data_IF_089976350933
#
_entry.id   IF_089976350933
#
_cell.length_a   1.000
_cell.length_b   1.000
_cell.length_c   1.000
_cell.angle_alpha   90.00
_cell.angle_beta   90.00
_cell.angle_gamma   90.00
#
_symmetry.space_group_name_H-M   'P 1'
#
loop_
_entity.id
_entity.type
_entity.pdbx_description
1 polymer ?
#
# COMPACT_ATOMS: atom_id res chain seq x y z
N UNK A 1 -3.26 73.66 -42.96
CA UNK A 1 -2.16 72.13 -42.23
C UNK A 1 -2.39 72.01 -40.70
N UNK A 2 -2.48 71.48 -40.56
CA UNK A 2 -2.71 70.24 -39.16
C UNK A 2 -2.20 69.30 -39.00
N UNK A 3 -1.13 68.50 -38.17
CA UNK A 3 -0.49 67.28 -37.94
C UNK A 3 -1.26 66.56 -37.21
N UNK A 4 -1.39 65.31 -37.74
CA UNK A 4 -2.77 64.38 -36.97
C UNK A 4 -1.20 63.77 -35.90
N UNK A 5 -1.53 63.63 -34.52
CA UNK A 5 -1.19 63.04 -33.73
C UNK A 5 -1.45 61.22 -33.72
N UNK A 6 -1.05 60.75 -34.51
CA UNK A 6 -1.52 59.12 -33.95
C UNK A 6 -0.91 58.53 -32.34
N UNK A 7 -1.92 58.18 -31.79
CA UNK A 7 -1.32 57.66 -30.47
C UNK A 7 -1.77 56.17 -30.73
N UNK A 8 -0.14 55.49 -30.97
CA UNK A 8 -0.41 54.29 -31.02
C UNK A 8 -0.54 53.52 -29.11
N UNK A 9 -1.70 52.72 -29.18
CA UNK A 9 -2.16 52.13 -28.15
C UNK A 9 -1.16 50.89 -27.62
N UNK A 10 -0.16 50.16 -27.50
CA UNK A 10 0.42 48.98 -26.67
C UNK A 10 0.06 48.09 -26.43
N UNK A 11 -1.50 47.26 -26.50
CA UNK A 11 -1.66 46.30 -25.52
C UNK A 11 -0.79 45.27 -25.44
N UNK A 12 -0.53 45.55 -23.99
CA UNK A 12 0.25 44.37 -23.59
C UNK A 12 -0.78 43.26 -22.87
N UNK A 13 -0.64 42.26 -24.00
CA UNK A 13 -1.59 40.95 -23.28
C UNK A 13 -0.96 40.19 -22.37
N UNK A 14 -1.05 40.69 -20.58
CA UNK A 14 -0.64 39.85 -19.56
C UNK A 14 -1.35 38.57 -19.58
N UNK A 15 -0.87 37.70 -20.08
CA UNK A 15 -0.94 36.35 -19.62
C UNK A 15 -1.10 36.45 -17.83
N UNK A 16 -1.96 36.86 -17.40
CA UNK A 16 -1.55 35.87 -16.56
C UNK A 16 -1.92 34.96 -16.34
N UNK A 17 -1.03 33.70 -15.52
CA UNK A 17 -0.86 32.34 -15.52
C UNK A 17 -1.71 32.41 -14.20
N UNK A 18 -2.92 31.85 -14.30
CA UNK A 18 -4.05 31.62 -13.50
C UNK A 18 -3.21 30.13 -12.28
N UNK A 19 -2.55 30.72 -11.45
CA UNK A 19 -2.01 30.14 -10.24
C UNK A 19 -3.97 29.07 -10.20
N UNK A 20 -3.80 27.87 -10.15
CA UNK A 20 -4.77 27.15 -9.78
C UNK A 20 -5.12 27.39 -8.47
N UNK A 21 -5.72 28.57 -8.02
CA UNK A 21 -6.17 28.45 -6.43
C UNK A 21 -6.70 26.91 -5.90
N UNK A 22 -5.83 26.80 -4.74
CA UNK A 22 -6.68 25.56 -3.98
C UNK A 22 -7.74 25.67 -3.43
N UNK A 23 -8.52 25.04 -3.56
CA UNK A 23 -10.33 24.49 -3.12
C UNK A 23 -10.30 24.72 -1.56
N UNK A 24 -11.71 25.33 -1.23
CA UNK A 24 -11.80 25.38 -0.01
C UNK A 24 -13.10 24.71 0.35
N UNK A 25 -13.13 23.55 0.36
CA UNK A 25 -13.94 22.45 0.66
C UNK A 25 -13.64 21.25 1.47
N UNK A 26 -14.90 20.51 1.54
CA UNK A 26 -14.25 19.18 2.21
C UNK A 26 -13.48 17.99 1.53
N UNK A 27 -13.21 17.44 1.97
CA UNK A 27 -12.20 15.99 1.44
C UNK A 27 -12.79 14.96 1.76
N UNK A 28 -14.19 14.82 2.38
CA UNK A 28 -14.81 13.40 2.26
C UNK A 28 -15.51 12.59 1.40
N UNK A 29 -15.59 13.65 0.09
CA UNK A 29 -16.34 13.04 -0.89
C UNK A 29 -14.92 13.14 -2.04
N UNK A 30 -14.12 13.14 -1.68
CA UNK A 30 -12.94 13.21 -2.64
C UNK A 30 -11.84 11.93 -3.00
N UNK A 31 -11.68 11.56 -4.31
CA UNK A 31 -10.86 10.29 -4.67
C UNK A 31 -9.95 10.39 -5.52
N UNK A 32 -9.04 9.57 -6.00
CA UNK A 32 -7.90 9.44 -6.66
C UNK A 32 -8.37 8.65 -7.32
N UNK A 33 -7.94 8.58 -8.40
CA UNK A 33 -7.66 7.72 -9.98
C UNK A 33 -6.34 7.59 -10.46
N UNK A 34 -6.01 6.60 -10.54
CA UNK A 34 -4.04 6.06 -10.93
C UNK A 34 -4.17 5.81 -12.39
N UNK A 35 -3.74 6.28 -13.31
CA UNK A 35 -3.45 6.76 -14.78
C UNK A 35 -2.72 6.03 -14.82
N UNK A 36 -2.70 4.43 -15.05
CA UNK A 36 -1.32 3.63 -14.68
C UNK A 36 -0.17 3.34 -16.31
N UNK A 37 -0.80 4.39 -17.13
CA UNK A 37 -0.51 4.48 -18.68
C UNK A 37 0.66 5.82 -19.00
N UNK A 38 0.32 6.99 -17.95
CA UNK A 38 0.46 8.26 -17.95
C UNK A 38 1.19 8.94 -16.61
N UNK A 39 1.38 8.03 -15.95
CA UNK A 39 2.41 8.18 -14.45
C UNK A 39 1.51 9.85 -13.65
N UNK A 40 0.44 9.75 -13.97
CA UNK A 40 -0.60 10.89 -13.34
C UNK A 40 -1.71 10.04 -12.58
N UNK A 41 -2.09 11.47 -12.02
CA UNK A 41 -3.76 10.72 -10.89
C UNK A 41 -4.53 11.76 -11.64
N UNK A 42 -6.24 11.53 -11.27
CA UNK A 42 -7.05 12.60 -11.46
C UNK A 42 -7.51 12.53 -10.03
N UNK A 43 -7.99 13.73 -9.12
CA UNK A 43 -8.51 14.05 -8.27
C UNK A 43 -9.94 14.27 -8.44
N UNK A 44 -10.74 13.71 -8.17
CA UNK A 44 -12.67 13.47 -8.27
C UNK A 44 -12.70 13.72 -7.51
N UNK A 45 -14.05 14.78 -7.58
CA UNK A 45 -15.28 14.62 -6.88
C UNK A 45 -16.33 13.67 -7.23
N UNK A 46 -16.65 12.79 -5.87
CA UNK A 46 -17.91 11.55 -6.08
C UNK A 46 -18.92 12.20 -5.78
N UNK A 47 -19.19 13.34 -5.59
CA UNK A 47 -21.07 13.57 -5.08
C UNK A 47 -21.38 14.46 -6.61
N UNK A 48 -20.12 14.97 -6.80
CA UNK A 48 -20.98 15.48 -8.10
C UNK A 48 -20.26 14.77 -9.21
N UNK A 49 -19.63 13.97 -9.66
CA UNK A 49 -18.78 12.97 -10.50
C UNK A 49 -18.18 13.45 -11.62
N UNK A 50 -17.39 14.40 -11.06
CA UNK A 50 -16.30 15.65 -11.78
C UNK A 50 -15.01 15.30 -11.51
N UNK A 51 -13.77 15.65 -12.18
CA UNK A 51 -12.58 15.54 -12.31
C UNK A 51 -12.30 16.94 -11.76
N UNK A 52 -11.75 17.06 -11.00
CA UNK A 52 -11.31 18.35 -10.53
C UNK A 52 -9.72 19.02 -10.81
N UNK A 53 -8.90 17.86 -10.68
CA UNK A 53 -7.72 18.21 -11.24
C UNK A 53 -6.86 16.81 -11.62
N UNK A 54 -5.96 16.69 -12.94
CA UNK A 54 -5.05 16.05 -13.24
C UNK A 54 -3.57 16.45 -12.90
N UNK A 55 -3.14 15.59 -12.23
CA UNK A 55 -1.77 15.46 -11.28
C UNK A 55 -0.64 15.27 -12.36
N UNK A 56 0.46 15.22 -12.80
CA UNK A 56 1.48 14.74 -13.90
C UNK A 56 2.56 14.87 -13.01
N UNK A 57 3.56 13.90 -13.48
CA UNK A 57 5.17 13.84 -12.95
C UNK A 57 5.17 12.84 -11.49
N UNK A 58 4.27 11.51 -11.55
CA UNK A 58 4.61 10.80 -10.40
C UNK A 58 5.04 9.31 -10.57
N UNK A 59 6.01 9.31 -12.18
CA UNK A 59 6.66 8.46 -12.81
C UNK A 59 5.71 7.33 -13.15
N UNK A 60 6.67 6.09 -12.55
CA UNK A 60 6.10 4.71 -12.73
C UNK A 60 5.06 4.48 -12.37
N UNK A 61 3.34 5.00 -12.31
CA UNK A 61 2.55 4.16 -11.87
C UNK A 61 1.78 2.97 -12.53
N UNK A 62 2.22 1.71 -13.00
CA UNK A 62 1.88 0.84 -13.96
C UNK A 62 1.53 -0.20 -12.64
N UNK A 63 1.88 -0.15 -11.25
CA UNK A 63 1.72 -0.58 -10.14
C UNK A 63 1.78 0.27 -9.39
N UNK A 64 0.20 0.83 -8.18
CA UNK A 64 0.70 2.09 -7.44
C UNK A 64 -0.28 1.59 -6.66
N UNK A 65 -0.15 1.93 -5.19
CA UNK A 65 -1.46 2.12 -4.13
C UNK A 65 -1.26 3.41 -3.68
N UNK A 66 -2.22 3.78 -2.78
CA UNK A 66 -2.05 5.06 -2.10
C UNK A 66 -3.08 4.82 -0.35
N UNK A 67 -2.27 5.96 0.32
CA UNK A 67 -3.05 5.77 1.98
C UNK A 67 -3.01 7.43 1.69
N UNK A 68 -4.35 8.00 3.20
CA UNK A 68 -4.42 9.06 2.34
C UNK A 68 -4.05 9.86 4.66
N UNK A 69 -3.65 10.93 4.33
CA UNK A 69 -3.30 11.76 5.49
C UNK A 69 -4.96 11.31 6.54
N UNK A 70 -4.56 11.72 8.13
CA UNK A 70 -5.94 11.59 8.91
C UNK A 70 -6.48 12.59 8.74
N UNK A 71 -6.08 13.90 8.22
CA UNK A 71 -7.27 15.17 7.96
C UNK A 71 -7.42 15.13 6.21
N UNK A 72 -7.57 13.96 5.56
CA UNK A 72 -8.11 13.62 4.10
C UNK A 72 -7.07 14.59 2.99
N UNK A 73 -6.74 15.79 3.32
CA UNK A 73 -6.23 16.32 2.36
C UNK A 73 -4.79 16.02 1.59
N UNK A 74 -4.05 14.99 2.07
CA UNK A 74 -2.57 14.71 1.50
C UNK A 74 -2.89 13.33 1.30
N UNK A 75 -2.88 12.64 0.09
CA UNK A 75 -2.91 11.66 -0.55
C UNK A 75 -0.87 10.73 -0.82
N UNK A 76 -0.93 9.85 -0.28
CA UNK A 76 0.80 9.31 -0.18
C UNK A 76 0.70 8.46 -1.62
N UNK A 77 1.39 8.80 -2.16
CA UNK A 77 1.28 7.75 -3.78
C UNK A 77 2.59 6.82 -3.51
N UNK A 78 2.72 5.40 -3.74
CA UNK A 78 3.38 4.66 -3.62
C UNK A 78 3.68 4.27 -4.70
N UNK A 79 4.75 4.33 -5.45
CA UNK A 79 5.11 4.24 -7.43
C UNK A 79 6.07 2.86 -7.48
N UNK A 80 5.36 1.95 -8.51
CA UNK A 80 6.45 1.07 -8.44
C UNK A 80 7.87 1.18 -9.12
N UNK A 81 8.00 2.34 -9.36
CA UNK A 81 10.15 2.94 -9.73
C UNK A 81 10.57 3.43 -8.38
N UNK A 82 9.71 2.88 -6.85
CA UNK A 82 9.82 3.20 -5.56
C UNK A 82 9.83 4.49 -5.04
N UNK A 83 9.02 5.60 -5.70
CA UNK A 83 8.80 6.75 -5.60
C UNK A 83 7.53 6.83 -4.27
N UNK A 84 7.78 7.74 -3.34
CA UNK A 84 6.61 8.26 -2.53
C UNK A 84 6.28 9.55 -2.46
N UNK A 85 5.36 9.72 -3.07
CA UNK A 85 5.13 11.15 -3.40
C UNK A 85 3.79 11.90 -2.70
N UNK A 86 3.51 12.37 -1.95
CA UNK A 86 2.72 13.36 -0.92
C UNK A 86 2.11 14.40 -2.16
N UNK A 87 0.55 14.46 -2.32
CA UNK A 87 0.25 15.64 -2.96
C UNK A 87 -1.00 15.90 -2.48
N UNK A 88 -1.27 17.14 -2.22
CA UNK A 88 -2.06 18.09 -2.30
C UNK A 88 -3.29 17.80 -2.94
N UNK A 89 -4.56 17.39 -2.15
CA UNK A 89 -5.65 17.03 -3.26
C UNK A 89 -6.62 18.23 -3.44
N UNK A 90 -6.35 19.42 -2.43
CA UNK A 90 -7.09 20.33 -2.20
C UNK A 90 -6.55 21.56 -3.56
N UNK A 91 -5.38 21.77 -3.75
CA UNK A 91 -4.57 21.84 -4.64
C UNK A 91 -4.22 21.91 -5.54
N UNK A 92 -4.03 20.42 -6.15
CA UNK A 92 -4.08 19.48 -7.22
C UNK A 92 -2.48 19.46 -7.53
N UNK A 93 -1.64 19.41 -6.93
CA UNK A 93 -0.47 19.27 -6.27
C UNK A 93 0.73 18.81 -5.72
N UNK A 94 1.80 18.22 -6.59
CA UNK A 94 3.03 17.36 -5.46
C UNK A 94 3.38 18.19 -4.80
N UNK A 95 3.62 17.94 -3.32
CA UNK A 95 3.86 18.58 -2.45
C UNK A 95 5.60 18.22 -2.37
N UNK A 96 5.83 16.66 -2.01
CA UNK A 96 6.95 16.70 -2.34
C UNK A 96 7.06 15.07 -2.76
N UNK A 97 8.36 14.72 -3.55
CA UNK A 97 8.47 13.58 -3.89
C UNK A 97 9.73 12.57 -3.39
N UNK A 98 9.96 11.57 -2.94
CA UNK A 98 11.53 11.43 -2.81
C UNK A 98 11.19 9.60 -3.17
N UNK A 99 12.31 9.01 -4.13
CA UNK A 99 13.05 8.02 -4.63
C UNK A 99 13.54 7.31 -3.66
N UNK A 100 12.61 6.23 -2.84
CA UNK A 100 13.32 5.59 -1.77
C UNK A 100 13.97 4.10 -1.75
N UNK A 101 13.71 3.41 -2.56
CA UNK A 101 14.17 2.14 -3.12
C UNK A 101 13.52 1.55 -4.68
N UNK A 102 14.13 0.48 -4.96
CA UNK A 102 14.03 0.44 -6.84
C UNK A 102 12.55 -0.04 -6.92
N UNK A 103 11.96 -1.15 -6.40
CA UNK A 103 10.91 -1.40 -6.53
C UNK A 103 9.98 -1.84 -5.40
N UNK A 104 9.10 -0.63 -4.95
CA UNK A 104 8.57 -0.88 -3.68
C UNK A 104 6.32 -0.27 -4.69
N UNK A 105 5.90 -1.10 -3.63
CA UNK A 105 4.26 -0.98 -3.94
C UNK A 105 3.16 -0.98 -3.00
N UNK A 106 3.61 -1.84 -1.60
CA UNK A 106 3.47 -1.90 -0.26
C UNK A 106 3.68 -0.52 0.56
N UNK A 107 2.64 0.40 1.10
CA UNK A 107 2.56 1.39 1.86
C UNK A 107 1.75 1.56 2.92
N UNK A 108 1.85 2.16 4.40
CA UNK A 108 1.07 2.17 5.25
C UNK A 108 1.34 3.42 6.15
N UNK A 109 0.50 3.92 6.20
CA UNK A 109 -0.05 5.04 7.57
C UNK A 109 0.35 4.58 8.99
N UNK A 110 0.96 5.16 9.20
CA UNK A 110 0.65 5.30 11.18
C UNK A 110 -0.68 5.34 11.48
N UNK A 111 -1.01 4.49 13.11
CA UNK A 111 -2.38 5.12 13.56
C UNK A 111 -2.40 6.27 14.63
N UNK A 112 -1.50 6.91 14.25
CA UNK A 112 -1.48 8.38 14.87
C UNK A 112 -0.99 9.27 13.81
N UNK A 113 -0.97 8.79 12.35
CA UNK A 113 -0.35 9.31 10.63
C UNK A 113 0.64 9.81 11.04
N UNK A 114 1.36 10.17 11.94
CA UNK A 114 2.43 11.16 11.99
C UNK A 114 3.98 10.13 10.45
N UNK A 115 3.53 8.88 10.48
CA UNK A 115 4.63 8.37 9.64
C UNK A 115 4.41 7.46 8.82
N UNK A 116 4.72 7.21 7.55
CA UNK A 116 4.10 6.71 6.31
C UNK A 116 5.63 5.24 6.37
N UNK A 117 5.60 3.64 6.29
CA UNK A 117 5.87 2.76 6.32
C UNK A 117 5.83 2.71 4.53
N UNK A 118 7.17 2.01 3.95
CA UNK A 118 7.13 1.91 2.46
C UNK A 118 8.17 0.28 2.81
N UNK A 119 7.47 -0.70 1.99
CA UNK A 119 7.83 -2.23 1.74
C UNK A 119 9.09 -2.00 0.49
N UNK A 120 10.06 -2.59 0.53
CA UNK A 120 10.85 -2.49 -0.06
C UNK A 120 11.89 -4.23 -0.71
N UNK A 121 11.49 -3.94 -2.01
CA UNK A 121 11.96 -5.50 -2.34
C UNK A 121 13.92 -5.11 -2.78
N UNK A 122 13.93 -4.00 -3.53
CA UNK A 122 15.84 -3.78 -3.33
C UNK A 122 15.68 -2.55 -2.72
N UNK A 123 16.89 -2.32 -1.24
CA UNK A 123 17.72 -3.67 -0.70
C UNK A 123 16.81 -4.65 -0.14
N UNK A 124 15.85 -4.21 -0.14
CA UNK A 124 15.05 -5.35 0.71
C UNK A 124 14.96 -5.19 2.37
N UNK A 125 13.78 -4.82 2.90
CA UNK A 125 13.27 -3.91 4.23
C UNK A 125 12.18 -2.90 4.30
N UNK A 126 12.13 -2.29 5.21
CA UNK A 126 11.16 -1.23 5.52
C UNK A 126 11.69 0.00 5.32
N UNK A 127 11.16 1.17 5.01
CA UNK A 127 11.71 2.51 5.40
C UNK A 127 10.61 2.95 5.85
N UNK A 128 10.63 4.14 6.77
CA UNK A 128 9.89 4.59 7.71
C UNK A 128 10.41 6.12 7.61
N UNK A 129 8.85 7.12 6.70
CA UNK A 129 9.28 8.43 6.44
C UNK A 129 8.22 9.60 7.33
N UNK A 130 8.49 10.82 7.33
CA UNK A 130 7.83 11.52 8.30
C UNK A 130 6.55 11.75 7.32
N UNK A 131 4.97 12.03 7.21
CA UNK A 131 4.16 12.26 6.97
C UNK A 131 4.26 14.15 6.46
N UNK A 132 5.07 14.73 7.38
CA UNK A 132 5.35 16.36 7.18
C UNK A 132 5.97 16.62 6.21
N UNK A 133 7.02 15.73 5.88
CA UNK A 133 8.06 16.23 4.51
C UNK A 133 8.30 14.94 4.23
N UNK A 134 8.03 13.91 4.05
CA UNK A 134 8.87 12.98 3.81
C UNK A 134 10.40 12.54 4.42
N UNK A 135 10.92 13.29 5.27
CA UNK A 135 11.99 12.77 5.78
C UNK A 135 11.97 11.67 6.17
N UNK A 136 12.94 10.93 5.65
CA UNK A 136 13.48 9.42 6.46
C UNK A 136 13.24 9.81 8.04
N UNK A 137 12.94 8.72 8.77
CA UNK A 137 13.00 8.50 10.06
C UNK A 137 13.97 7.40 10.57
N UNK A 138 13.75 5.96 9.93
CA UNK A 138 13.61 5.11 9.99
C UNK A 138 14.54 4.34 8.94
N UNK A 139 15.49 3.22 9.38
CA UNK A 139 15.26 2.62 7.60
C UNK A 139 15.82 0.64 8.28
N UNK A 140 14.75 0.05 7.98
CA UNK A 140 15.15 -0.68 9.25
C UNK A 140 15.44 -2.45 7.90
N UNK A 141 16.52 -2.56 7.32
CA UNK A 141 16.87 -3.89 7.02
C UNK A 141 16.25 -5.00 6.95
N UNK A 142 15.53 -5.94 6.03
CA UNK A 142 15.51 -7.35 6.49
C UNK A 142 16.74 -8.14 6.70
N UNK A 143 16.37 -9.48 6.61
CA UNK A 143 17.03 -10.61 7.15
C UNK A 143 17.56 -10.66 5.66
N UNK A 144 19.21 -11.23 5.85
CA UNK A 144 19.86 -11.04 4.84
C UNK A 144 19.75 -12.56 4.36
N UNK A 145 19.79 -12.87 2.86
CA UNK A 145 19.09 -14.33 2.20
C UNK A 145 20.49 -14.41 1.17
N UNK A 146 20.79 -15.35 0.45
CA UNK A 146 21.40 -15.35 -0.59
C UNK A 146 20.27 -15.86 -1.69
N UNK A 147 20.58 -15.23 -2.59
CA UNK A 147 19.83 -15.44 -3.74
C UNK A 147 20.18 -16.86 -4.78
N UNK A 148 19.58 -16.96 -5.85
CA UNK A 148 19.65 -18.07 -6.89
C UNK A 148 21.23 -17.68 -7.75
N UNK A 149 21.61 -16.61 -7.56
CA UNK A 149 22.87 -16.44 -8.32
C UNK A 149 24.11 -16.17 -7.63
N UNK A 150 23.71 -16.42 -5.98
CA UNK A 150 24.56 -16.62 -4.93
C UNK A 150 24.96 -15.40 -4.95
N UNK A 151 24.14 -14.42 -4.80
CA UNK A 151 24.59 -12.65 -4.33
C UNK A 151 23.96 -12.91 -2.54
N UNK A 152 24.47 -11.58 -2.13
CA UNK A 152 23.50 -11.61 -0.39
C UNK A 152 22.95 -10.46 -0.60
N UNK A 153 21.13 -10.43 -0.43
CA UNK A 153 20.45 -9.35 -0.56
C UNK A 153 19.57 -9.29 0.73
N UNK A 154 18.56 -8.33 1.29
CA UNK A 154 17.96 -8.55 1.80
C UNK A 154 16.50 -9.20 1.14
N UNK A 155 15.77 -9.90 2.33
CA UNK A 155 14.37 -10.68 2.01
C UNK A 155 13.74 -9.22 1.60
N UNK A 156 12.97 -9.54 0.20
CA UNK A 156 11.57 -8.78 0.11
C UNK A 156 10.77 -8.60 1.07
N UNK A 157 10.37 -7.47 1.47
CA UNK A 157 8.81 -7.33 2.34
C UNK A 157 7.85 -7.06 1.44
N UNK A 158 6.85 -7.68 1.53
CA UNK A 158 5.54 -8.11 1.51
C UNK A 158 4.07 -7.56 2.59
N UNK A 159 3.02 -7.34 2.10
CA UNK A 159 1.65 -7.63 2.99
C UNK A 159 2.46 -6.46 4.15
N UNK A 160 2.55 -5.02 3.90
CA UNK A 160 3.07 -4.43 4.95
C UNK A 160 1.68 -3.31 5.67
N UNK A 161 1.07 -3.42 6.40
CA UNK A 161 -0.08 -2.64 6.88
C UNK A 161 0.31 -2.08 7.99
N UNK A 162 -0.22 -0.76 8.53
CA UNK A 162 -0.35 -0.76 9.68
C UNK A 162 -1.44 -1.50 10.41
N UNK A 163 -0.86 -1.39 12.08
CA UNK A 163 -1.33 -2.09 13.28
C UNK A 163 -1.18 -1.00 14.46
N UNK A 164 -3.09 -1.54 15.04
CA UNK A 164 -3.04 -0.99 16.73
C UNK A 164 -1.82 -0.91 17.39
N UNK A 165 -1.53 0.39 18.38
CA UNK A 165 -0.83 0.43 19.30
C UNK A 165 0.21 1.14 18.42
N UNK A 166 0.42 2.37 17.40
CA UNK A 166 1.43 2.93 16.74
C UNK A 166 2.44 1.70 16.44
N UNK A 167 2.35 0.85 15.42
CA UNK A 167 2.49 -0.87 14.73
C UNK A 167 2.75 -0.34 13.53
N UNK A 168 3.39 -1.19 12.46
CA UNK A 168 3.25 -2.05 11.11
C UNK A 168 3.67 -3.33 11.44
N UNK A 169 2.91 -4.07 10.67
CA UNK A 169 3.48 -5.53 10.55
C UNK A 169 3.94 -5.99 9.42
N UNK A 170 4.46 -6.68 8.88
CA UNK A 170 4.96 -6.87 7.39
C UNK A 170 5.45 -8.15 7.29
N UNK A 171 5.65 -8.99 6.07
CA UNK A 171 6.14 -10.55 5.94
C UNK A 171 7.10 -10.42 5.25
N UNK A 172 8.37 -11.01 5.16
CA UNK A 172 9.72 -11.36 4.91
C UNK A 172 9.75 -12.73 3.57
N UNK A 173 9.23 -12.28 2.63
CA UNK A 173 9.08 -13.31 1.33
C UNK A 173 10.25 -14.55 1.16
N UNK A 174 11.49 -13.93 1.36
CA UNK A 174 12.76 -15.22 1.25
C UNK A 174 12.82 -15.78 2.77
N UNK A 175 12.87 -14.91 3.48
CA UNK A 175 12.96 -15.87 4.87
C UNK A 175 12.30 -15.89 5.59
N UNK A 176 11.09 -16.17 5.47
CA UNK A 176 9.58 -16.85 5.71
C UNK A 176 9.27 -16.28 7.29
N UNK A 177 9.25 -14.75 7.03
CA UNK A 177 9.32 -14.39 8.52
C UNK A 177 8.00 -13.13 8.53
N UNK A 178 7.50 -12.94 10.19
CA UNK A 178 6.55 -11.96 9.80
C UNK A 178 6.97 -11.09 11.07
N UNK A 179 7.34 -9.87 10.88
CA UNK A 179 7.70 -8.74 11.56
C UNK A 179 6.61 -8.07 12.21
N UNK A 180 6.69 -7.65 13.83
CA UNK A 180 5.68 -6.18 13.86
C UNK A 180 6.72 -5.34 14.53
N UNK A 181 6.66 -4.27 13.94
CA UNK A 181 7.66 -3.27 13.99
C UNK A 181 6.56 -1.84 15.31
N UNK A 182 6.94 -1.71 15.83
CA UNK A 182 6.82 -0.90 17.02
C UNK A 182 7.28 0.57 16.78
N UNK A 183 6.81 1.44 16.74
CA UNK A 183 6.93 3.22 15.87
C UNK A 183 6.78 3.88 17.26
N UNK A 184 6.74 3.65 18.74
CA UNK A 184 5.84 4.40 19.64
C UNK A 184 7.39 5.19 19.62
N UNK A 185 8.23 4.91 19.79
CA UNK A 185 9.42 5.89 19.76
C UNK A 185 10.26 5.55 18.81
N UNK A 186 9.99 6.75 17.59
CA UNK A 186 10.43 6.72 16.22
C UNK A 186 11.97 6.65 16.07
N UNK A 187 12.16 7.27 16.97
CA UNK A 187 13.87 7.27 16.77
C UNK A 187 15.02 5.78 17.23
N UNK A 188 13.62 4.64 18.53
CA UNK A 188 14.43 3.35 18.27
C UNK A 188 13.67 2.12 18.01
N UNK A 189 13.16 2.16 17.50
CA UNK A 189 12.10 1.04 16.23
C UNK A 189 12.49 -0.15 17.32
N UNK A 190 11.28 -0.62 18.08
CA UNK A 190 11.62 -2.47 18.22
C UNK A 190 10.63 -2.92 17.45
N UNK A 191 11.49 -4.08 17.37
CA UNK A 191 11.24 -5.17 15.99
C UNK A 191 11.26 -6.72 16.55
N UNK A 192 9.59 -7.12 17.07
CA UNK A 192 9.50 -8.31 17.05
C UNK A 192 9.26 -9.05 15.95
N UNK A 193 10.20 -10.16 15.84
CA UNK A 193 10.22 -11.68 14.40
C UNK A 193 9.90 -12.73 15.25
N UNK A 194 9.04 -12.94 14.17
CA UNK A 194 8.28 -14.63 14.37
C UNK A 194 9.17 -15.35 13.23
N UNK A 195 9.44 -16.00 13.42
CA UNK A 195 10.66 -16.97 12.85
C UNK A 195 9.51 -17.94 12.29
N UNK A 196 9.40 -18.85 10.73
CA UNK A 196 8.86 -20.24 10.36
C UNK A 196 7.36 -20.04 10.51
N UNK A 197 7.08 -18.32 9.84
CA UNK A 197 5.39 -18.61 9.34
C UNK A 197 5.03 -19.35 8.43
N UNK A 198 5.94 -19.87 7.24
CA UNK A 198 5.26 -21.02 6.40
C UNK A 198 6.36 -20.18 5.38
N UNK A 199 6.60 -21.17 4.15
CA UNK A 199 6.85 -21.28 3.04
C UNK A 199 6.71 -19.58 2.07
N UNK A 200 7.70 -18.99 1.69
CA UNK A 200 7.46 -18.10 0.42
C UNK A 200 6.44 -17.14 0.96
N UNK A 201 5.81 -16.32 2.13
CA UNK A 201 4.93 -15.47 2.00
C UNK A 201 5.02 -14.25 1.23
N UNK A 202 3.45 -14.85 0.63
CA UNK A 202 3.50 -13.70 -0.66
C UNK A 202 3.06 -12.11 -0.81
N UNK A 203 2.00 -12.34 0.19
CA UNK A 203 1.02 -11.41 0.44
C UNK A 203 0.87 -11.20 1.94
N UNK A 204 0.14 -10.15 2.62
CA UNK A 204 -0.66 -9.98 4.01
C UNK A 204 -1.83 -8.88 3.98
N UNK A 205 -2.68 -9.11 4.69
CA UNK A 205 -3.54 -8.31 5.85
C UNK A 205 -3.57 -8.24 6.68
N UNK A 206 -4.14 -7.25 7.56
CA UNK A 206 -4.68 -7.10 8.64
C UNK A 206 -6.50 -7.28 9.04
N UNK A 207 -6.96 -8.05 9.66
CA UNK A 207 -8.45 -8.51 9.74
C UNK A 207 -8.89 -6.85 10.24
N UNK A 208 -10.32 -6.38 10.32
CA UNK A 208 -11.22 -5.32 10.32
C UNK A 208 -10.54 -4.50 11.82
N UNK A 209 -10.32 -5.60 12.65
CA UNK A 209 -10.31 -5.43 14.22
C UNK A 209 -9.12 -5.30 14.32
N UNK A 210 -8.22 -5.13 13.77
CA UNK A 210 -6.98 -4.52 13.80
C UNK A 210 -6.30 -5.87 14.07
N UNK A 211 -6.69 -7.26 14.89
CA UNK A 211 -6.46 -8.02 15.83
C UNK A 211 -5.34 -9.09 14.92
N UNK A 212 -6.16 -9.86 13.87
CA UNK A 212 -5.53 -10.62 13.35
C UNK A 212 -4.22 -10.34 12.03
N UNK A 213 -2.78 -10.82 11.95
CA UNK A 213 -2.13 -10.37 10.30
C UNK A 213 -2.55 -11.69 9.89
N UNK A 214 -2.57 -11.29 8.90
CA UNK A 214 -2.49 -13.07 7.84
C UNK A 214 -1.88 -13.28 6.84
N UNK A 215 -0.93 -13.99 6.68
CA UNK A 215 0.07 -14.24 5.48
C UNK A 215 -0.33 -15.34 4.10
N UNK A 216 -0.71 -14.79 3.08
CA UNK A 216 -0.66 -15.83 2.47
C UNK A 216 0.39 -16.62 1.98
N UNK A 217 0.67 -17.85 1.88
CA UNK A 217 1.67 -18.80 1.47
C UNK A 217 1.82 -19.14 0.02
N UNK A 218 2.90 -18.90 -0.32
CA UNK A 218 3.15 -19.49 -1.92
C UNK A 218 3.72 -20.98 -1.92
N UNK A 219 4.82 -20.49 -1.41
CA UNK A 219 5.63 -22.06 -1.19
C UNK A 219 5.41 -23.64 0.06
N UNK A 220 4.05 -23.25 -0.06
CA UNK A 220 2.80 -24.24 0.85
C UNK A 220 1.48 -24.47 1.04
N UNK A 221 0.61 -24.58 1.01
CA UNK A 221 -0.53 -24.26 1.01
C UNK A 221 -1.11 -23.46 2.76
N UNK A 222 -1.91 -23.29 2.96
CA UNK A 222 -2.29 -22.73 4.18
C UNK A 222 -2.26 -20.69 4.38
N UNK A 223 -2.40 -20.62 5.04
CA UNK A 223 -2.13 -19.28 5.28
C UNK A 223 -1.69 -19.05 7.10
N UNK A 224 -1.01 -18.23 7.34
CA UNK A 224 -0.51 -17.78 8.75
C UNK A 224 -0.75 -16.73 9.24
N UNK A 225 -1.56 -17.27 10.32
CA UNK A 225 -2.10 -16.31 11.21
C UNK A 225 -1.39 -15.51 12.87
N UNK A 226 -0.88 -14.59 12.57
CA UNK A 226 -0.49 -13.73 13.91
C UNK A 226 -1.07 -13.32 14.43
N UNK A 227 -1.42 -13.09 16.09
CA UNK A 227 -2.32 -12.27 16.88
C UNK A 227 -1.37 -11.67 17.30
N UNK A 228 -1.96 -10.44 17.24
CA UNK A 228 -1.52 -8.86 17.09
C UNK A 228 -1.87 -8.40 18.67
N UNK A 229 -2.77 -8.69 19.39
CA UNK A 229 -2.72 -8.92 20.85
C UNK A 229 -1.94 -10.16 21.58
N UNK A 230 -1.38 -10.63 21.18
CA UNK A 230 -0.65 -11.73 22.13
C UNK A 230 0.51 -12.47 21.08
N UNK A 231 1.37 -11.10 20.88
CA UNK A 231 2.78 -11.35 19.78
C UNK A 231 3.45 -12.21 20.64
N UNK A 232 3.23 -12.47 21.81
CA UNK A 232 4.48 -13.62 22.60
C UNK A 232 4.01 -14.57 21.60
N UNK A 233 3.14 -15.42 21.32
CA UNK A 233 2.74 -16.75 20.90
C UNK A 233 3.36 -16.79 19.58
N UNK A 234 3.54 -17.89 18.77
CA UNK A 234 3.83 -18.44 18.12
C UNK A 234 2.34 -18.25 16.64
N UNK A 235 2.69 -17.32 15.19
CA UNK A 235 1.89 -17.93 14.26
C UNK A 235 1.21 -19.41 14.31
N UNK A 236 0.14 -19.73 13.76
CA UNK A 236 -0.90 -20.51 13.41
C UNK A 236 -0.64 -20.66 12.44
N UNK A 237 -0.40 -22.10 11.32
CA UNK A 237 -1.03 -22.64 10.23
C UNK A 237 -2.83 -22.63 10.22
N UNK A 238 -3.57 -21.85 9.50
CA UNK A 238 -4.86 -22.06 9.64
C UNK A 238 -4.98 -22.66 7.93
N UNK A 239 -6.31 -22.73 7.77
CA UNK A 239 -7.04 -23.48 6.06
C UNK A 239 -5.78 -23.95 5.41
N UNK A 240 -4.99 -25.34 5.85
CA UNK A 240 -4.29 -25.73 5.00
C UNK A 240 -4.55 -25.94 3.90
N UNK A 241 -5.38 -26.32 3.19
CA UNK A 241 -5.69 -26.35 1.78
C UNK A 241 -5.94 -25.69 1.01
N UNK A 242 -5.75 -24.03 1.43
CA UNK A 242 -6.14 -22.96 1.04
C UNK A 242 -4.63 -22.71 0.19
N UNK A 243 -4.56 -23.39 -0.79
CA UNK A 243 -3.56 -23.18 -1.57
C UNK A 243 -3.44 -23.57 -2.92
N UNK A 244 -2.14 -23.41 -4.08
CA UNK A 244 -2.24 -23.88 -5.28
C UNK A 244 -2.71 -25.17 -5.77
N UNK A 245 -3.04 -25.71 -4.66
CA UNK A 245 -3.40 -27.05 -5.15
C UNK A 245 -2.61 -28.01 -6.21
N UNK A 246 -3.33 -28.95 -6.80
CA UNK A 246 -2.21 -29.20 -7.48
C UNK A 246 -1.86 -28.67 -8.71
N UNK A 247 -2.01 -27.53 -9.01
CA UNK A 247 -1.71 -27.30 -10.41
C UNK A 247 -0.44 -25.75 -9.83
N UNK A 248 0.82 -25.65 -10.32
CA UNK A 248 1.59 -24.45 -10.47
C UNK A 248 1.22 -23.22 -10.59
N UNK A 249 0.69 -22.64 -10.19
CA UNK A 249 0.56 -21.33 -10.60
C UNK A 249 1.35 -20.51 -10.24
N UNK A 250 2.12 -19.24 -11.19
CA UNK A 250 3.24 -17.98 -10.89
C UNK A 250 2.69 -17.42 -9.79
N UNK A 251 3.54 -16.63 -8.93
CA UNK A 251 2.98 -16.01 -7.54
C UNK A 251 1.63 -14.68 -8.11
N UNK A 252 1.99 -14.14 -9.24
CA UNK A 252 1.25 -13.35 -9.47
C UNK A 252 -0.41 -13.67 -10.37
N UNK A 253 -0.42 -14.53 -9.49
CA UNK A 253 -1.53 -15.93 -10.11
C UNK A 253 -2.37 -15.96 -8.68
N UNK A 254 -1.70 -15.88 -8.10
CA UNK A 254 -2.15 -15.90 -6.45
C UNK A 254 -2.85 -14.71 -5.74
N UNK A 255 -4.35 -14.66 -5.49
CA UNK A 255 -5.04 -13.77 -5.24
C UNK A 255 -4.46 -13.00 -4.04
N UNK A 256 -4.55 -11.68 -4.60
CA UNK A 256 -4.36 -10.67 -3.07
C UNK A 256 -5.23 -10.48 -2.22
N UNK A 257 -4.37 -10.34 -0.92
CA UNK A 257 -4.98 -10.62 0.35
C UNK A 257 -6.32 -9.29 0.50
N UNK A 258 -5.92 -8.32 0.07
CA UNK A 258 -6.68 -6.85 -0.28
C UNK A 258 -8.40 -7.02 -0.20
N UNK A 259 -8.47 -8.37 -1.34
CA UNK A 259 -9.62 -8.62 -1.82
C UNK A 259 -10.38 -8.83 -0.86
N UNK A 260 -9.97 -9.26 0.18
CA UNK A 260 -10.64 -10.09 1.30
C UNK A 260 -11.96 -9.10 1.90
N UNK A 261 -13.19 -9.86 1.99
CA UNK A 261 -14.27 -9.12 3.00
C UNK A 261 -14.22 -9.92 4.16
N UNK A 262 -14.81 -9.31 5.30
CA UNK A 262 -14.96 -9.66 6.26
C UNK A 262 -16.73 -9.32 7.17
N UNK A 263 -17.41 -9.73 6.97
CA UNK A 263 -18.96 -9.43 7.52
C UNK A 263 -19.46 -10.69 8.72
N UNK A 264 -20.14 -10.07 9.35
CA UNK A 264 -20.09 -10.54 11.04
C UNK A 264 -19.12 -11.37 11.50
N UNK A 265 -19.60 -12.68 11.48
CA UNK A 265 -18.72 -13.85 11.92
C UNK A 265 -17.92 -14.69 10.89
N UNK A 266 -18.30 -14.02 9.34
CA UNK A 266 -17.35 -14.75 7.99
C UNK A 266 -16.63 -13.62 7.05
N UNK A 267 -15.44 -14.37 7.08
CA UNK A 267 -14.54 -13.94 6.19
C UNK A 267 -14.91 -14.75 4.46
N UNK A 268 -14.82 -13.80 3.81
CA UNK A 268 -15.16 -13.97 2.05
C UNK A 268 -13.54 -14.03 1.63
N UNK A 269 -12.99 -15.15 0.59
CA UNK A 269 -11.85 -14.69 0.34
C UNK A 269 -11.85 -15.70 -1.32
N UNK A 270 -11.06 -14.75 -2.02
CA UNK A 270 -10.97 -15.42 -3.48
C UNK A 270 -10.22 -17.08 -3.17
N UNK A 271 -10.49 -18.20 -4.18
CA UNK A 271 -9.84 -19.32 -3.86
C UNK A 271 -8.77 -19.49 -5.11
N UNK A 272 -7.96 -19.95 -4.42
CA UNK A 272 -6.78 -19.73 -5.35
C UNK A 272 -6.64 -21.02 -6.12
N UNK A 273 -6.90 -20.32 -7.95
CA UNK A 273 -7.20 -20.92 -9.04
C UNK A 273 -8.49 -21.89 -9.47
N UNK A 274 -9.33 -20.97 -8.61
CA UNK A 274 -10.59 -21.35 -8.57
C UNK A 274 -11.98 -20.28 -9.09
N UNK A 275 -13.12 -20.92 -9.70
CA UNK A 275 -13.78 -19.93 -9.96
C UNK A 275 -14.77 -19.61 -8.58
N UNK A 276 -14.18 -19.77 -7.39
CA UNK A 276 -14.95 -19.64 -5.98
C UNK A 276 -14.42 -18.54 -5.38
N UNK A 277 -15.16 -18.53 -4.02
CA UNK A 277 -15.05 -17.39 -3.25
C UNK A 277 -15.44 -18.12 -1.65
N UNK A 278 -14.48 -18.42 -1.05
CA UNK A 278 -14.42 -19.37 0.29
C UNK A 278 -15.36 -18.54 1.13
N UNK A 279 -16.10 -19.36 1.74
CA UNK A 279 -16.76 -18.48 3.13
C UNK A 279 -15.93 -19.26 4.23
N UNK A 280 -15.52 -18.66 5.42
CA UNK A 280 -14.73 -18.98 6.14
C UNK A 280 -15.43 -18.46 7.37
N UNK A 281 -15.13 -18.95 8.36
CA UNK A 281 -15.76 -18.73 9.96
C UNK A 281 -14.40 -18.25 10.59
N UNK A 282 -15.27 -17.00 11.31
CA UNK A 282 -14.05 -16.29 12.05
C UNK A 282 -13.95 -17.56 13.40
N UNK A 283 -12.80 -16.49 14.22
CA UNK A 283 -12.60 -17.45 15.35
C UNK A 283 -11.55 -18.60 15.37
N UNK A 284 -12.25 -19.82 14.75
CA UNK A 284 -11.36 -21.15 14.45
C UNK A 284 -10.93 -20.84 12.62
N UNK A 285 -11.40 -20.46 11.88
CA UNK A 285 -10.77 -20.23 10.59
C UNK A 285 -11.28 -21.28 10.19
N UNK A 286 -12.10 -21.95 9.89
CA UNK A 286 -12.40 -23.29 9.22
C UNK A 286 -13.48 -22.17 7.71
N UNK A 287 -13.17 -23.21 6.86
CA UNK A 287 -14.10 -23.32 5.61
C UNK A 287 -15.58 -23.98 5.86
N UNK A 288 -16.60 -23.36 5.93
CA UNK A 288 -17.57 -23.28 5.71
C UNK A 288 -18.56 -23.82 4.76
N UNK A 289 -18.30 -22.98 2.93
CA UNK A 289 -18.66 -22.94 2.50
C UNK A 289 -17.86 -22.45 1.49
N UNK A 290 -18.38 -22.87 -0.20
CA UNK A 290 -18.22 -22.25 -1.58
C UNK A 290 -19.17 -21.78 -2.27
N UNK A 291 -18.71 -20.42 -3.13
CA UNK A 291 -19.73 -19.41 -3.81
C UNK A 291 -19.26 -19.72 -5.26
N UNK A 292 -19.62 -20.32 -5.92
CA UNK A 292 -19.05 -20.07 -7.68
C UNK A 292 -19.36 -18.82 -7.93
N UNK A 293 -18.38 -18.22 -8.82
CA UNK A 293 -18.03 -16.85 -9.39
C UNK A 293 -18.17 -17.24 -10.86
N UNK A 294 -18.14 -15.85 -11.64
CA UNK A 294 -17.83 -15.97 -13.00
C UNK A 294 -16.62 -16.45 -13.63
N UNK A 295 -15.25 -16.45 -12.80
CA UNK A 295 -14.06 -16.02 -13.33
C UNK A 295 -13.51 -15.91 -11.86
N UNK A 296 -12.08 -15.90 -12.03
CA UNK A 296 -11.12 -15.72 -11.01
C UNK A 296 -11.07 -14.60 -10.14
N UNK A 297 -11.69 -14.31 -8.68
CA UNK A 297 -11.64 -13.31 -8.36
C UNK A 297 -10.62 -12.95 -7.57
#
# INVERSE_FOLDING_TARGET
>A
MKPALSLAASLLLFCGHAIADCLTRGTGDLGIVIERAAGSLQIVDTTAHQSLFRVEGLGDLSHASAVYSRDERYAFIFGRDGGLTKVDILCGKIVNRVIQGGNSIGGAISQNGSLIAVSNYEPGGVKIFSTQDLSLVADIPATEVTDREGKRKGSKTVGLVDAPGQRFAVTLYDSSEAWIIDMKNPAEPKIQRHTKIGALPYDALVTPDGRYYISGLFGQDGLSLLDLWHPEKPPRLILEGYGRGKQKLPVYKMPHLEGWAVAGNSAFLPAVGHHEVLVVRQGDWVETDRIKVHGQP
#
